data_IF_126376867068
#
_entry.id   IF_126376867068
#
_cell.length_a   1.000
_cell.length_b   1.000
_cell.length_c   1.000
_cell.angle_alpha   90.00
_cell.angle_beta   90.00
_cell.angle_gamma   90.00
#
_symmetry.space_group_name_H-M   'P 1'
#
loop_
_entity.id
_entity.type
_entity.pdbx_description
1 polymer ?
#
# COMPACT_ATOMS: atom_id res chain seq x y z
N UNK A 1 9.11 -0.32 -22.76
CA UNK A 1 8.46 0.21 -21.22
C UNK A 1 7.49 -0.39 -20.57
N UNK A 2 7.53 -0.90 -19.73
CA UNK A 2 6.70 -2.03 -19.19
C UNK A 2 5.75 -0.82 -17.91
N UNK A 3 4.32 -0.67 -18.33
CA UNK A 3 3.70 0.12 -17.65
C UNK A 3 3.44 -0.94 -16.39
N UNK A 4 3.45 0.31 -15.00
CA UNK A 4 2.44 -0.78 -13.55
C UNK A 4 1.38 0.37 -13.42
N UNK A 5 0.19 -0.64 -12.51
CA UNK A 5 -0.99 -0.27 -11.89
C UNK A 5 -0.35 -0.70 -10.35
N UNK A 6 -1.01 0.84 -9.73
CA UNK A 6 -0.94 0.61 -8.40
C UNK A 6 -2.34 1.36 -7.66
N UNK A 7 -2.36 0.48 -6.68
CA UNK A 7 -4.00 0.88 -6.12
C UNK A 7 -3.37 1.60 -4.72
N UNK A 8 -4.06 2.78 -4.53
CA UNK A 8 -3.50 3.82 -2.95
C UNK A 8 -5.01 3.47 -2.13
N UNK A 9 -4.42 1.95 -0.84
CA UNK A 9 -5.53 1.60 -0.02
C UNK A 9 -5.38 2.65 1.41
N UNK A 10 -4.87 3.29 1.55
CA UNK A 10 -4.47 4.01 2.53
C UNK A 10 -5.31 4.75 3.66
N UNK A 11 -6.24 5.28 2.95
CA UNK A 11 -7.52 5.61 3.30
C UNK A 11 -9.05 4.85 4.12
N UNK A 12 -9.41 5.74 4.70
CA UNK A 12 -10.91 5.73 5.64
C UNK A 12 -10.38 4.16 6.25
N UNK A 13 -11.58 3.33 6.67
CA UNK A 13 -11.54 1.91 7.78
C UNK A 13 -10.57 0.64 7.23
N UNK A 14 -10.41 0.31 8.06
CA UNK A 14 -9.91 -1.28 7.60
C UNK A 14 -10.54 -1.88 7.09
N UNK A 15 -11.85 -1.82 7.20
CA UNK A 15 -12.69 -2.60 6.44
C UNK A 15 -13.13 -1.95 4.65
N UNK A 16 -13.21 -0.98 4.34
CA UNK A 16 -12.64 -0.19 3.29
C UNK A 16 -11.42 -0.65 2.94
N UNK A 17 -9.83 -0.28 3.32
CA UNK A 17 -8.63 -0.49 2.68
C UNK A 17 -8.42 -2.09 2.60
N UNK A 18 -9.30 -3.07 3.27
CA UNK A 18 -8.97 -4.08 2.72
C UNK A 18 -9.71 -4.63 1.48
N UNK A 19 -11.04 -4.17 1.68
CA UNK A 19 -11.99 -4.26 0.30
C UNK A 19 -11.13 -3.80 -0.49
N UNK A 20 -10.27 -2.18 -0.69
CA UNK A 20 -9.92 -2.17 -1.99
C UNK A 20 -8.17 -3.15 -2.11
N UNK A 21 -7.53 -3.88 -1.41
CA UNK A 21 -6.83 -4.60 -1.79
C UNK A 21 -7.16 -5.80 -2.00
N UNK A 22 -8.43 -6.34 -1.53
CA UNK A 22 -8.74 -7.60 -2.12
C UNK A 22 -9.29 -7.27 -3.56
N UNK A 23 -9.17 -6.32 -4.42
CA UNK A 23 -10.12 -6.37 -5.63
C UNK A 23 -8.95 -5.95 -6.09
N UNK A 24 -7.54 -5.02 -5.93
CA UNK A 24 -6.33 -5.33 -6.11
C UNK A 24 -5.90 -6.87 -6.53
N UNK A 25 -5.73 -7.42 -5.66
CA UNK A 25 -5.52 -8.85 -5.86
C UNK A 25 -6.05 -9.45 -6.64
N UNK A 26 -7.36 -9.28 -6.78
CA UNK A 26 -8.32 -10.26 -7.69
C UNK A 26 -7.81 -9.69 -9.05
N UNK A 27 -8.13 -8.50 -9.24
CA UNK A 27 -7.68 -7.60 -10.99
C UNK A 27 -5.98 -7.77 -11.02
N UNK A 28 -5.33 -8.39 -10.55
CA UNK A 28 -3.65 -8.25 -10.81
C UNK A 28 -3.40 -7.16 -10.70
N UNK A 29 -3.26 -6.62 -9.73
CA UNK A 29 -2.75 -4.99 -9.94
C UNK A 29 -1.17 -5.46 -9.63
N UNK A 30 -0.13 -4.42 -9.91
CA UNK A 30 1.25 -4.72 -9.56
C UNK A 30 2.08 -4.29 -8.48
N UNK A 31 1.09 -3.54 -8.09
CA UNK A 31 1.70 -2.74 -6.61
C UNK A 31 0.34 -2.30 -5.78
N UNK A 32 0.34 -2.66 -4.23
CA UNK A 32 -0.50 -1.84 -3.47
C UNK A 32 0.09 -0.93 -2.49
N UNK A 33 -0.67 0.45 -2.76
CA UNK A 33 0.14 1.38 -1.89
C UNK A 33 -0.72 1.16 0.10
N UNK A 34 -0.20 1.05 0.99
CA UNK A 34 -1.03 1.14 2.24
C UNK A 34 -0.15 1.55 3.36
N UNK A 35 -0.34 2.67 4.65
CA UNK A 35 0.09 2.73 6.01
C UNK A 35 1.00 1.10 6.62
N UNK A 36 2.17 1.66 7.02
CA UNK A 36 3.08 0.75 7.64
C UNK A 36 2.43 -0.12 8.46
N UNK A 37 0.80 -0.19 9.19
CA UNK A 37 0.72 -1.10 10.23
C UNK A 37 -0.38 -1.55 9.59
N UNK A 38 -0.22 -1.57 8.09
CA UNK A 38 -1.00 -2.56 7.45
C UNK A 38 -0.75 -3.57 6.40
N UNK A 39 0.66 -3.51 6.40
CA UNK A 39 1.59 -4.37 5.90
C UNK A 39 1.25 -5.46 5.67
N UNK A 40 1.78 -6.19 7.20
CA UNK A 40 1.39 -7.22 7.83
C UNK A 40 -0.01 -7.72 7.44
N UNK A 41 -1.50 -7.12 7.31
CA UNK A 41 -2.31 -7.32 7.18
C UNK A 41 -2.56 -8.42 5.78
N UNK A 42 -1.86 -6.97 5.02
CA UNK A 42 -2.11 -7.43 3.36
C UNK A 42 -1.15 -8.81 3.27
N UNK A 43 -0.21 -8.88 3.51
CA UNK A 43 0.65 -10.53 3.30
C UNK A 43 -0.04 -10.86 3.82
N UNK A 44 -1.08 -11.04 4.84
CA UNK A 44 -2.08 -12.56 5.14
C UNK A 44 -3.20 -12.54 4.29
N UNK A 45 -3.73 -11.74 3.28
CA UNK A 45 -4.54 -11.79 2.28
C UNK A 45 -3.86 -11.72 0.91
N UNK A 46 -2.29 -11.94 1.09
CA UNK A 46 -2.38 -12.71 -0.54
C UNK A 46 -0.67 -12.22 -0.90
N UNK A 47 -0.11 -12.78 -1.84
CA UNK A 47 1.18 -12.18 -2.55
C UNK A 47 1.32 -11.60 -3.13
N UNK A 48 1.16 -10.30 -2.81
CA UNK A 48 1.75 -8.77 -4.12
C UNK A 48 2.69 -8.38 -3.36
N UNK A 49 3.35 -6.85 -4.53
CA UNK A 49 4.36 -6.07 -4.07
C UNK A 49 3.27 -5.44 -3.21
N UNK A 50 4.19 -5.04 -2.19
CA UNK A 50 3.46 -3.95 -1.28
C UNK A 50 4.13 -2.80 -1.01
N UNK A 51 3.77 -1.21 -1.39
CA UNK A 51 4.68 -0.14 -0.66
C UNK A 51 3.93 0.18 0.26
N UNK A 52 4.43 1.27 1.16
CA UNK A 52 4.23 1.37 2.63
C UNK A 52 4.23 3.13 2.80
N UNK A 53 3.42 4.07 3.14
CA UNK A 53 3.99 5.18 3.61
C UNK A 53 5.24 4.91 4.72
N UNK A 54 5.83 4.83 4.76
CA UNK A 54 7.05 4.82 5.60
C UNK A 54 7.54 6.60 6.05
N UNK A 55 7.47 6.41 7.22
CA UNK A 55 7.63 7.80 8.17
C UNK A 55 9.38 7.44 9.30
N UNK A 56 9.56 6.35 10.01
CA UNK A 56 11.01 6.03 10.72
C UNK A 56 10.54 4.11 10.68
N UNK A 57 12.01 4.12 11.51
CA UNK A 57 11.99 2.55 12.10
C UNK A 57 12.48 1.88 10.78
N UNK A 58 11.82 0.33 11.30
CA UNK A 58 12.10 -1.08 10.44
C UNK A 58 10.65 -0.55 9.54
N UNK A 59 10.55 -1.09 8.08
CA UNK A 59 9.56 -1.42 7.24
C UNK A 59 9.97 -3.14 7.13
N UNK A 60 8.48 -3.63 6.61
CA UNK A 60 8.37 -4.92 6.08
C UNK A 60 7.83 -4.75 4.47
N UNK A 61 7.85 -3.29 4.37
CA UNK A 61 7.09 -3.42 2.79
C UNK A 61 8.20 -3.13 2.26
N UNK A 62 8.20 -3.88 0.60
CA UNK A 62 8.69 -3.89 -0.71
C UNK A 62 9.30 -2.84 -0.98
N UNK A 63 8.67 -1.39 -1.13
CA UNK A 63 8.63 -0.18 -1.39
C UNK A 63 8.17 0.78 -0.58
N UNK A 64 9.33 1.57 -0.05
CA UNK A 64 8.77 2.94 0.77
C UNK A 64 8.55 4.16 0.55
N UNK A 65 7.43 4.25 0.44
CA UNK A 65 7.23 5.48 0.33
C UNK A 65 6.70 6.79 1.29
N UNK A 66 7.95 7.97 1.01
CA UNK A 66 7.88 9.08 1.49
C UNK A 66 7.43 10.28 1.41
N UNK A 67 7.13 11.21 2.28
CA UNK A 67 6.64 12.54 1.72
C UNK A 67 4.95 12.84 1.92
N UNK A 68 4.24 11.58 2.51
CA UNK A 68 2.75 11.93 3.03
C UNK A 68 2.84 12.84 4.00
N UNK A 69 2.23 14.13 4.53
CA UNK A 69 1.70 14.88 4.73
C UNK A 69 3.06 15.96 4.88
N UNK A 70 3.71 15.90 3.77
CA UNK A 70 4.80 16.74 3.51
C UNK A 70 4.53 18.51 3.02
N UNK A 71 5.81 19.06 3.02
CA UNK A 71 5.39 20.27 2.63
C UNK A 71 4.90 20.46 1.28
N UNK A 72 5.19 19.21 0.35
CA UNK A 72 4.79 18.95 -1.15
C UNK A 72 2.66 19.30 -1.21
N UNK A 73 2.18 18.53 -0.12
CA UNK A 73 0.74 18.61 0.12
C UNK A 73 0.23 19.69 0.16
N UNK A 74 0.74 21.38 0.24
CA UNK A 74 -0.08 21.89 0.30
C UNK A 74 -0.57 22.47 -1.04
#
# INVERSE_FOLDING_TARGET
MKKSIWIKADQSSWKIRKKSVTDGLECGVDTILVDEDDVHKVRELGNIKIAAFFRDGESDADILVVGKNSEGDA
#
